data_IF_500584171741
#
_entry.id   IF_500584171741
#
_cell.length_a   1.000
_cell.length_b   1.000
_cell.length_c   1.000
_cell.angle_alpha   90.00
_cell.angle_beta   90.00
_cell.angle_gamma   90.00
#
_symmetry.space_group_name_H-M   'P 1'
#
loop_
_entity.id
_entity.type
_entity.pdbx_description
1 polymer ?
#
# COMPACT_ATOMS: atom_id res chain seq x y z
N UNK A 1 -21.83 11.53 -24.36
CA UNK A 1 -21.22 10.86 -24.27
C UNK A 1 -20.67 9.74 -23.26
N UNK A 2 -21.15 8.94 -22.29
CA UNK A 2 -20.69 8.59 -21.53
C UNK A 2 -20.03 7.41 -21.55
N UNK A 3 -18.57 7.08 -21.43
CA UNK A 3 -17.75 5.50 -21.90
C UNK A 3 -18.10 4.72 -20.97
N UNK A 4 -19.12 4.00 -20.63
CA UNK A 4 -19.97 3.27 -19.71
C UNK A 4 -18.85 1.86 -19.25
N UNK A 5 -17.37 1.80 -19.81
CA UNK A 5 -16.71 1.10 -19.23
C UNK A 5 -15.05 1.22 -18.60
N UNK A 6 -15.08 2.35 -18.23
CA UNK A 6 -13.84 2.93 -17.39
C UNK A 6 -14.27 2.90 -15.87
N UNK A 7 -14.90 2.83 -15.18
CA UNK A 7 -15.41 2.81 -14.13
C UNK A 7 -15.93 1.08 -13.64
N UNK A 8 -15.03 1.31 -12.57
CA UNK A 8 -15.50 -1.06 -11.68
C UNK A 8 -14.97 -0.53 -10.50
N UNK A 9 -15.76 -0.66 -9.70
CA UNK A 9 -15.38 -1.30 -7.72
C UNK A 9 -14.53 -2.90 -8.28
N UNK A 10 -13.85 -2.76 -7.42
CA UNK A 10 -13.02 -4.14 -6.79
C UNK A 10 -13.18 -4.52 -5.58
N UNK A 11 -14.35 -5.14 -5.32
CA UNK A 11 -14.65 -5.73 -3.92
C UNK A 11 -14.34 -7.14 -3.78
N UNK A 12 -13.70 -8.14 -3.19
CA UNK A 12 -13.53 -9.29 -2.45
C UNK A 12 -12.93 -9.97 -3.66
N UNK A 13 -12.11 -9.31 -4.52
CA UNK A 13 -11.66 -9.96 -6.11
C UNK A 13 -12.43 -9.88 -7.20
N UNK A 14 -13.44 -9.21 -6.94
CA UNK A 14 -14.86 -9.29 -8.09
C UNK A 14 -15.34 -7.65 -8.46
N UNK A 15 -14.61 -7.79 -10.03
CA UNK A 15 -14.87 -6.41 -10.88
C UNK A 15 -16.27 -6.16 -11.01
N UNK A 16 -16.92 -5.24 -10.40
CA UNK A 16 -18.09 -4.75 -10.93
C UNK A 16 -18.31 -3.22 -11.89
N UNK A 17 -18.51 -3.22 -12.73
CA UNK A 17 -18.22 -1.96 -14.16
C UNK A 17 -19.37 -1.14 -13.00
N UNK A 18 -19.50 -0.18 -12.93
CA UNK A 18 -20.68 0.93 -11.97
C UNK A 18 -20.82 1.99 -13.08
N UNK A 19 -22.03 2.09 -13.53
CA UNK A 19 -22.28 3.27 -13.67
C UNK A 19 -22.34 4.67 -13.01
N UNK A 20 -21.35 5.47 -13.10
CA UNK A 20 -21.39 6.55 -12.38
C UNK A 20 -22.41 7.30 -12.64
N UNK A 21 -23.40 7.70 -12.07
CA UNK A 21 -24.26 9.24 -12.32
C UNK A 21 -23.34 10.19 -12.01
N UNK A 22 -22.90 11.32 -12.54
CA UNK A 22 -22.21 12.56 -12.40
C UNK A 22 -22.71 13.16 -11.26
N UNK A 23 -24.57 13.42 -11.33
CA UNK A 23 -25.07 13.99 -10.04
C UNK A 23 -24.90 13.12 -8.44
N UNK A 24 -24.03 12.16 -8.52
CA UNK A 24 -24.26 11.20 -7.64
C UNK A 24 -22.49 11.03 -7.18
N UNK A 25 -21.76 11.18 -7.87
CA UNK A 25 -20.55 11.17 -7.83
C UNK A 25 -19.74 11.91 -6.41
N UNK A 26 -20.14 12.90 -5.96
CA UNK A 26 -19.89 13.60 -5.01
C UNK A 26 -20.61 13.42 -3.42
N UNK A 27 -20.01 13.76 -2.32
CA UNK A 27 -18.30 13.92 -1.94
C UNK A 27 -17.26 12.57 -2.27
N UNK A 28 -16.12 12.41 -2.85
CA UNK A 28 -14.98 11.66 -3.01
C UNK A 28 -13.43 12.00 -2.34
N UNK A 29 -12.62 11.27 -2.29
CA UNK A 29 -11.41 11.01 -2.37
C UNK A 29 -10.86 10.94 -3.23
N UNK A 30 -10.09 11.62 -3.65
CA UNK A 30 -9.02 11.84 -5.06
C UNK A 30 -7.70 11.54 -4.46
N UNK A 31 -6.91 10.38 -4.61
CA UNK A 31 -5.86 9.85 -4.10
C UNK A 31 -5.21 9.61 -5.48
N UNK A 32 -3.99 10.53 -5.65
CA UNK A 32 -3.33 10.11 -6.58
C UNK A 32 -1.79 9.99 -5.56
N UNK A 33 -1.57 8.78 -6.89
CA UNK A 33 0.02 8.37 -6.45
C UNK A 33 0.78 8.54 -7.66
N UNK A 34 2.19 9.16 -7.59
CA UNK A 34 3.18 9.51 -8.25
C UNK A 34 4.25 8.99 -7.75
N UNK A 35 5.50 9.95 -7.68
CA UNK A 35 6.61 10.02 -6.90
C UNK A 35 6.23 10.02 -5.40
N UNK A 36 5.41 11.37 -4.90
CA UNK A 36 4.88 10.89 -3.74
C UNK A 36 3.17 10.93 -3.88
N UNK A 37 2.34 11.05 -2.72
CA UNK A 37 0.98 10.82 -2.71
C UNK A 37 0.17 12.28 -2.21
N UNK A 38 -1.06 12.84 -2.94
CA UNK A 38 -2.03 13.59 -2.25
C UNK A 38 -3.20 13.60 -2.38
N UNK A 39 -3.56 13.96 -1.29
CA UNK A 39 -5.18 13.37 -1.05
C UNK A 39 -6.28 14.31 -1.13
N UNK A 40 -7.20 14.57 -2.05
CA UNK A 40 -8.16 15.78 -2.79
C UNK A 40 -9.47 15.38 -2.23
N UNK A 41 -10.02 15.83 -1.60
CA UNK A 41 -11.19 16.23 -1.09
C UNK A 41 -12.31 16.48 -1.96
N UNK A 42 -13.58 16.16 -3.09
CA UNK A 42 -13.61 16.85 -4.44
C UNK A 42 -15.45 16.82 -3.38
N UNK A 43 -16.08 18.09 -3.29
CA UNK A 43 -17.31 18.17 -3.08
C UNK A 43 -18.72 18.50 -4.02
N UNK A 44 -17.67 18.36 -5.35
CA UNK A 44 -18.62 19.09 -5.95
C UNK A 44 -17.39 19.15 -7.72
N UNK A 45 -18.10 20.11 -8.36
CA UNK A 45 -17.47 20.65 -9.90
C UNK A 45 -16.70 22.02 -9.42
N UNK A 46 -15.59 21.81 -9.71
CA UNK A 46 -14.75 22.81 -9.33
C UNK A 46 -14.87 23.33 -7.74
N UNK A 47 -15.32 22.39 -7.17
CA UNK A 47 -15.08 22.03 -5.40
C UNK A 47 -14.48 21.10 -5.19
N UNK A 48 -12.94 21.84 -4.58
CA UNK A 48 -11.65 20.63 -4.13
C UNK A 48 -11.00 21.45 -3.64
N UNK A 49 -10.30 20.64 -2.54
CA UNK A 49 -9.51 20.69 -1.38
C UNK A 49 -8.48 19.86 -1.22
N UNK A 50 -7.31 19.86 -0.99
CA UNK A 50 -6.33 19.19 -0.52
C UNK A 50 -6.29 18.97 0.68
N UNK A 51 -6.63 17.83 1.40
CA UNK A 51 -7.42 17.54 2.45
C UNK A 51 -5.81 16.51 3.59
N UNK A 52 -4.84 15.82 2.68
CA UNK A 52 -3.79 15.65 3.34
C UNK A 52 -3.01 15.06 1.97
N UNK A 53 -1.62 14.25 1.99
CA UNK A 53 -0.73 13.83 1.45
C UNK A 53 0.99 13.52 2.37
N UNK A 54 1.37 12.10 1.58
CA UNK A 54 2.39 11.91 1.88
C UNK A 54 3.44 11.92 0.87
N UNK A 55 5.12 12.30 1.24
CA UNK A 55 6.05 12.07 0.53
C UNK A 55 6.24 10.37 -0.19
N UNK A 56 5.67 9.18 1.04
CA UNK A 56 5.47 7.78 0.40
C UNK A 56 4.84 7.20 -0.54
N UNK A 57 5.46 7.70 -1.91
CA UNK A 57 4.70 6.94 -3.07
C UNK A 57 5.65 6.25 -3.97
N UNK A 58 5.21 5.94 -5.19
CA UNK A 58 6.18 5.09 -5.70
C UNK A 58 7.57 5.77 -6.08
N UNK A 59 7.95 7.09 -6.16
CA UNK A 59 9.60 7.41 -5.95
C UNK A 59 10.08 6.78 -4.67
N UNK A 60 9.81 6.64 -3.68
CA UNK A 60 10.07 5.77 -2.30
C UNK A 60 10.10 4.81 -2.97
N UNK A 61 9.40 3.57 -3.11
CA UNK A 61 9.32 2.35 -3.71
C UNK A 61 10.26 2.28 -4.54
N UNK A 62 10.81 3.21 -5.79
CA UNK A 62 11.48 3.23 -6.85
C UNK A 62 12.67 3.22 -6.21
N UNK A 63 12.76 4.46 -5.60
CA UNK A 63 14.83 4.99 -4.74
C UNK A 63 15.00 4.05 -3.79
N UNK A 64 14.61 3.60 -2.42
CA UNK A 64 14.91 2.42 -2.02
C UNK A 64 15.02 1.46 -2.68
N UNK A 65 14.09 0.83 -2.69
CA UNK A 65 13.85 -0.78 -3.69
C UNK A 65 15.69 -0.54 -4.91
N UNK A 66 15.36 0.26 -5.34
CA UNK A 66 17.15 0.23 -6.01
C UNK A 66 18.01 0.39 -4.88
N UNK A 67 18.24 0.90 -4.18
CA UNK A 67 19.30 1.32 -2.94
C UNK A 67 19.55 -0.05 -2.44
N UNK A 68 18.64 -0.99 -2.35
CA UNK A 68 18.74 -2.40 -1.18
C UNK A 68 18.74 -3.86 -2.34
N UNK A 69 18.16 -3.65 -3.16
CA UNK A 69 18.54 -4.74 -4.24
C UNK A 69 19.18 -4.45 -5.62
N UNK A 70 19.35 -3.23 -5.59
CA UNK A 70 20.83 -3.04 -7.02
C UNK A 70 19.86 -3.11 -8.23
N UNK A 71 18.47 -3.29 -8.52
CA UNK A 71 17.46 -3.39 -9.74
C UNK A 71 17.93 -1.81 -10.38
N UNK A 72 17.27 -2.31 -11.86
CA UNK A 72 17.92 -1.28 -12.96
C UNK A 72 16.61 -0.49 -13.03
N UNK A 73 15.67 -1.03 -13.39
CA UNK A 73 13.84 -0.25 -12.81
C UNK A 73 13.12 -0.86 -12.19
N UNK A 74 12.30 0.16 -12.47
CA UNK A 74 11.05 0.25 -11.46
C UNK A 74 10.11 -1.32 -12.19
N UNK A 75 10.37 -1.72 -13.25
CA UNK A 75 9.53 -3.03 -13.74
C UNK A 75 10.15 -4.54 -13.71
N UNK A 76 11.43 -3.57 -13.08
CA UNK A 76 12.02 -5.82 -12.44
C UNK A 76 11.73 -5.71 -10.74
N UNK A 77 12.20 -4.24 -10.22
CA UNK A 77 11.61 -3.81 -8.76
C UNK A 77 10.25 -4.83 -8.46
N UNK A 78 9.20 -4.39 -9.30
CA UNK A 78 7.74 -5.07 -9.01
C UNK A 78 7.72 -6.08 -9.88
N UNK A 79 8.48 -7.17 -10.51
CA UNK A 79 8.41 -8.24 -10.94
C UNK A 79 9.35 -9.22 -9.51
N UNK A 80 10.53 -8.44 -9.35
CA UNK A 80 10.91 -9.56 -7.76
C UNK A 80 9.84 -9.29 -6.95
N UNK A 81 9.05 -8.54 -6.59
CA UNK A 81 8.19 -8.69 -5.28
C UNK A 81 6.91 -9.45 -6.01
N UNK A 82 6.89 -10.16 -6.76
CA UNK A 82 5.98 -10.95 -6.76
C UNK A 82 6.30 -12.45 -6.33
N UNK A 83 8.00 -12.47 -6.53
CA UNK A 83 7.95 -13.98 -5.87
C UNK A 83 9.23 -14.05 -4.23
N UNK A 84 8.85 -12.41 -3.79
CA UNK A 84 9.13 -12.26 -2.49
C UNK A 84 7.61 -13.16 -0.94
N UNK A 85 9.01 -13.62 -0.30
CA UNK A 85 8.18 -13.76 0.87
C UNK A 85 8.28 -12.75 2.60
N UNK A 86 7.56 -12.09 2.42
CA UNK A 86 8.15 -10.84 3.41
C UNK A 86 8.41 -11.29 4.60
N UNK A 87 7.78 -12.55 4.89
CA UNK A 87 7.23 -13.45 6.37
C UNK A 87 9.15 -13.21 7.04
N UNK A 88 10.06 -13.27 6.40
CA UNK A 88 11.43 -12.87 6.48
C UNK A 88 12.51 -12.14 7.11
N UNK A 89 11.56 -10.83 6.75
CA UNK A 89 11.63 -9.15 6.65
C UNK A 89 10.83 -8.61 7.69
N UNK A 90 9.71 -8.45 7.52
CA UNK A 90 8.68 -8.08 8.59
C UNK A 90 7.94 -9.17 9.86
N UNK A 91 7.62 -7.87 10.76
CA UNK A 91 7.34 -8.95 12.16
C UNK A 91 5.90 -8.28 11.30
N UNK A 92 5.59 -9.96 11.84
CA UNK A 92 4.12 -10.37 11.71
C UNK A 92 3.17 -9.90 13.63
N UNK A 93 1.99 -9.91 13.82
CA UNK A 93 0.99 -10.16 14.57
C UNK A 93 1.41 -11.41 15.25
N UNK A 94 1.66 -12.11 14.61
CA UNK A 94 1.61 -13.75 15.10
C UNK A 94 3.33 -14.33 15.41
N UNK A 95 4.05 -13.30 15.40
CA UNK A 95 5.51 -13.58 15.65
C UNK A 95 5.70 -12.59 16.96
N UNK A 96 4.84 -11.51 17.42
CA UNK A 96 4.47 -10.83 19.47
C UNK A 96 4.65 -12.02 19.66
N UNK A 97 2.96 -12.62 19.64
CA UNK A 97 2.00 -12.95 20.75
C UNK A 97 1.95 -14.89 20.41
N UNK A 98 3.19 -15.28 19.36
CA UNK A 98 3.05 -16.59 19.67
C UNK A 98 2.20 -17.59 19.13
N UNK A 99 1.52 -17.25 17.93
CA UNK A 99 0.59 -17.53 17.20
C UNK A 99 -1.01 -18.47 17.38
N UNK A 100 -0.58 -18.06 18.79
CA UNK A 100 -2.28 -17.67 19.34
C UNK A 100 -3.20 -16.73 18.27
N UNK A 101 -4.46 -17.13 17.91
CA UNK A 101 -5.14 -16.04 17.38
C UNK A 101 -5.66 -15.59 18.19
N UNK A 102 -4.88 -14.18 18.30
CA UNK A 102 -5.49 -13.42 19.01
C UNK A 102 -6.61 -12.64 18.77
N UNK A 103 -7.90 -13.45 19.04
CA UNK A 103 -9.42 -12.93 18.59
C UNK A 103 -9.77 -11.97 19.39
N UNK A 104 -9.39 -11.73 20.34
CA UNK A 104 -9.52 -10.34 21.34
C UNK A 104 -9.55 -9.24 20.49
N UNK A 105 -8.78 -8.99 19.49
CA UNK A 105 -8.50 -7.66 19.01
C UNK A 105 -8.46 -7.59 17.43
N UNK A 106 -9.13 -8.61 16.99
CA UNK A 106 -9.66 -8.75 15.61
C UNK A 106 -8.37 -8.67 14.24
N UNK A 107 -7.63 -8.74 15.16
CA UNK A 107 -6.04 -8.61 14.18
C UNK A 107 -5.79 -10.17 13.61
N UNK A 108 -5.56 -10.55 12.64
CA UNK A 108 -4.89 -11.87 11.92
C UNK A 108 -3.06 -12.27 12.18
N UNK A 109 -2.84 -13.01 12.53
CA UNK A 109 -2.11 -13.02 12.91
C UNK A 109 -1.16 -13.18 11.54
N UNK A 110 -1.31 -12.99 10.39
CA UNK A 110 -0.36 -12.76 9.05
C UNK A 110 -0.24 -11.03 8.88
N UNK A 111 -0.94 -10.19 10.22
CA UNK A 111 -0.88 -8.55 9.83
C UNK A 111 0.87 -8.22 10.28
N UNK A 112 1.14 -7.58 8.87
CA UNK A 112 2.19 -6.64 9.70
C UNK A 112 2.19 -6.00 10.40
N UNK A 113 2.58 -5.95 12.21
CA UNK A 113 3.29 -5.29 13.15
C UNK A 113 3.25 -4.32 12.80
N UNK A 114 5.00 -5.04 12.20
CA UNK A 114 6.36 -3.80 11.90
C UNK A 114 6.96 -4.32 10.95
N UNK A 115 6.92 -3.35 9.41
CA UNK A 115 8.05 -3.66 8.39
C UNK A 115 9.37 -3.31 8.78
N UNK A 116 10.02 -4.30 8.19
CA UNK A 116 11.52 -4.82 7.95
C UNK A 116 12.51 -4.68 9.84
N UNK A 117 11.15 -4.95 10.57
CA UNK A 117 11.61 -5.41 12.05
C UNK A 117 12.73 -6.46 12.20
N UNK A 118 12.48 -7.56 11.85
CA UNK A 118 13.11 -8.69 11.47
C UNK A 118 14.68 -8.33 11.02
N UNK A 119 15.32 -7.75 10.46
CA UNK A 119 16.53 -7.04 10.17
C UNK A 119 17.04 -6.59 10.81
N UNK A 120 16.45 -6.63 12.10
CA UNK A 120 17.39 -5.94 13.46
C UNK A 120 17.61 -6.72 14.70
N UNK A 121 17.25 -8.10 14.08
CA UNK A 121 17.29 -9.30 15.28
C UNK A 121 17.95 -10.61 14.82
N UNK A 122 18.35 -10.53 13.25
CA UNK A 122 18.73 -11.26 13.05
C UNK A 122 20.41 -10.81 12.21
N UNK A 123 21.68 -11.75 12.98
CA UNK A 123 23.08 -11.08 12.23
C UNK A 123 22.97 -11.57 10.99
N UNK A 124 22.20 -10.76 10.11
CA UNK A 124 22.39 -10.87 8.58
C UNK A 124 22.66 -9.73 8.01
N UNK A 125 23.79 -8.93 6.94
CA UNK A 125 23.77 -8.56 6.48
C UNK A 125 23.10 -8.48 5.42
N UNK A 126 22.77 -7.32 4.20
CA UNK A 126 21.84 -7.23 3.04
C UNK A 126 22.30 -7.73 2.13
N UNK A 127 22.89 -8.54 2.29
CA UNK A 127 23.34 -9.48 1.16
C UNK A 127 22.88 -11.32 1.44
N UNK A 128 22.38 -11.41 2.71
CA UNK A 128 22.10 -12.24 3.22
C UNK A 128 20.87 -12.68 2.88
N UNK A 129 19.92 -11.15 2.36
CA UNK A 129 18.25 -11.14 2.12
C UNK A 129 17.96 -11.46 0.58
N UNK A 130 16.80 -11.77 0.16
CA UNK A 130 16.47 -12.13 -0.93
C UNK A 130 16.07 -10.92 -1.78
N UNK A 131 16.47 -10.14 -2.74
CA UNK A 131 15.86 -9.08 -3.17
C UNK A 131 14.08 -9.27 -3.28
N UNK A 132 13.73 -10.31 -3.62
CA UNK A 132 12.11 -10.37 -3.95
C UNK A 132 11.60 -10.54 -2.28
N UNK A 133 12.07 -10.99 -1.62
CA UNK A 133 11.74 -10.49 -0.04
C UNK A 133 11.81 -9.09 0.27
N UNK A 134 12.41 -8.18 0.44
CA UNK A 134 12.72 -6.57 0.33
C UNK A 134 12.57 -6.36 -0.80
N UNK A 135 11.83 -6.44 -1.67
CA UNK A 135 11.01 -5.88 -3.00
C UNK A 135 9.80 -6.29 -2.37
N UNK A 136 9.04 -7.20 -1.91
CA UNK A 136 7.89 -7.11 -1.76
C UNK A 136 7.67 -6.54 0.11
N UNK A 137 8.54 -6.62 0.58
CA UNK A 137 7.96 -5.95 2.09
C UNK A 137 8.04 -4.52 2.09
N UNK A 138 9.02 -3.71 1.03
CA UNK A 138 8.78 -2.25 0.69
C UNK A 138 7.83 -2.16 -0.17
N UNK A 139 6.90 -2.60 -0.85
CA UNK A 139 5.90 -2.80 -1.47
C UNK A 139 4.55 -2.76 -0.81
N UNK A 140 4.77 -3.56 0.18
CA UNK A 140 3.74 -4.08 1.09
C UNK A 140 3.73 -2.58 2.22
N UNK A 141 4.61 -2.68 2.98
CA UNK A 141 4.79 -1.39 3.69
C UNK A 141 4.53 0.07 3.00
N UNK A 142 4.72 0.95 1.72
CA UNK A 142 4.23 1.42 1.44
C UNK A 142 2.56 1.43 1.07
N UNK A 143 1.77 0.71 0.46
CA UNK A 143 0.64 0.27 0.03
C UNK A 143 -0.02 0.37 1.14
N UNK A 144 0.11 -0.33 2.93
CA UNK A 144 -0.26 -0.57 4.49
C UNK A 144 -0.02 1.23 4.77
N UNK A 145 0.71 1.89 4.43
CA UNK A 145 1.28 3.14 4.61
C UNK A 145 -0.23 4.23 4.26
N UNK A 146 0.11 3.70 2.99
CA UNK A 146 -0.98 4.54 2.06
C UNK A 146 -2.79 4.50 2.50
N UNK A 147 -2.94 2.91 3.02
CA UNK A 147 -4.01 2.84 3.18
C UNK A 147 -4.41 3.28 4.28
N UNK A 148 -3.60 3.24 4.92
CA UNK A 148 -3.69 3.77 6.51
C UNK A 148 -4.18 5.43 6.64
N UNK A 149 -3.57 5.96 5.61
CA UNK A 149 -3.73 7.82 5.65
C UNK A 149 -4.83 8.34 4.92
N UNK A 150 -5.01 6.84 3.84
CA UNK A 150 -6.41 7.49 3.26
C UNK A 150 -7.43 7.13 4.08
N UNK A 151 -7.69 5.66 4.94
CA UNK A 151 -8.80 5.70 6.07
C UNK A 151 -8.96 6.80 7.06
N UNK A 152 -7.48 7.60 7.18
CA UNK A 152 -7.78 8.63 8.20
C UNK A 152 -8.31 9.94 7.28
N UNK A 153 -7.94 10.30 5.77
CA UNK A 153 -8.43 11.07 5.49
C UNK A 153 -9.84 11.20 4.94
N UNK A 154 -10.39 9.47 5.09
CA UNK A 154 -11.89 9.41 4.46
C UNK A 154 -12.98 9.85 5.46
N UNK A 155 -12.28 9.62 6.72
CA UNK A 155 -13.03 10.50 7.95
C UNK A 155 -12.61 11.71 8.28
N UNK A 156 -12.58 12.64 7.20
CA UNK A 156 -12.70 14.33 7.00
C UNK A 156 -13.85 14.33 5.70
N UNK A 157 -14.47 12.98 5.17
CA UNK A 157 -15.30 13.46 4.28
C UNK A 157 -16.53 13.56 5.19
#
# INVERSE_FOLDING_TARGET
>A
MAIGHEAFTHMEGHKRFVQIDHNDLFPYLLVNIGSGVSMIKVDGDGKFQRVSGTNVGGGKYWGLGRLLTKCKSFDELLELSQGGDNRTIDMLVGDIYGGMHYSKIGLSASTIASSFCKANSENKELEDYRPEDISLSLLRMISITLARMEAESNSML
#
